data_IF_860195335792
#
_entry.id   IF_860195335792
#
_cell.length_a   1.000
_cell.length_b   1.000
_cell.length_c   1.000
_cell.angle_alpha   90.00
_cell.angle_beta   90.00
_cell.angle_gamma   90.00
#
_symmetry.space_group_name_H-M   'P 1'
#
loop_
_entity.id
_entity.type
_entity.pdbx_description
1 polymer ?
#
# COMPACT_ATOMS: atom_id res chain seq x y z
N UNK A 1 -1.40 13.39 2.42
CA UNK A 1 -0.60 12.37 3.48
C UNK A 1 0.61 12.77 3.39
N UNK A 2 1.32 13.00 4.73
CA UNK A 2 3.03 12.40 4.66
C UNK A 2 3.42 11.51 4.01
N UNK A 3 4.77 11.69 3.79
CA UNK A 3 5.60 10.29 3.52
C UNK A 3 5.78 9.42 4.30
N UNK A 4 5.29 7.85 4.76
CA UNK A 4 5.62 7.09 5.55
C UNK A 4 6.78 7.33 6.25
N UNK A 5 7.97 7.40 4.99
CA UNK A 5 9.14 7.02 5.59
C UNK A 5 10.14 8.31 6.18
N UNK A 6 10.01 9.37 5.18
CA UNK A 6 10.48 10.90 5.71
C UNK A 6 9.32 11.77 6.32
N UNK A 7 8.30 11.54 6.63
CA UNK A 7 7.30 12.63 7.05
C UNK A 7 6.93 14.15 6.53
N UNK A 8 8.07 13.92 4.99
CA UNK A 8 7.86 15.01 4.58
C UNK A 8 5.80 14.99 3.76
N UNK A 9 5.39 16.28 3.75
CA UNK A 9 3.84 16.48 3.41
C UNK A 9 4.31 16.72 2.00
N UNK A 10 3.08 16.36 1.16
CA UNK A 10 2.96 16.72 -0.15
C UNK A 10 4.13 16.23 -1.16
N UNK A 11 4.72 15.43 -0.83
CA UNK A 11 5.73 14.62 -2.04
C UNK A 11 5.70 13.81 -2.45
N UNK A 12 4.35 13.08 -1.92
CA UNK A 12 3.93 11.46 -2.41
C UNK A 12 3.80 12.35 -3.80
N UNK A 13 3.97 11.42 -5.35
CA UNK A 13 3.32 11.87 -6.50
C UNK A 13 3.44 10.50 -7.41
N UNK A 14 2.21 10.51 -7.93
CA UNK A 14 2.15 9.31 -9.00
C UNK A 14 3.14 8.88 -10.27
N UNK A 15 4.05 7.79 -10.02
CA UNK A 15 4.53 7.25 -11.07
C UNK A 15 3.86 7.19 -12.70
N UNK A 16 4.64 7.29 -13.91
CA UNK A 16 3.84 6.88 -15.11
C UNK A 16 3.23 5.70 -15.19
N UNK A 17 2.25 5.37 -15.84
CA UNK A 17 1.61 4.60 -16.22
C UNK A 17 2.46 3.15 -16.67
N UNK A 18 2.16 2.05 -16.41
CA UNK A 18 3.09 0.65 -16.17
C UNK A 18 3.78 0.50 -15.50
N UNK A 19 4.34 1.54 -14.82
CA UNK A 19 5.67 1.26 -13.89
C UNK A 19 5.38 -0.07 -13.37
N UNK A 20 6.40 -0.60 -13.05
CA UNK A 20 6.77 -1.91 -12.67
C UNK A 20 6.56 -2.22 -10.87
N UNK A 21 5.16 -2.70 -10.56
CA UNK A 21 5.18 -3.15 -9.15
C UNK A 21 5.44 -2.01 -7.90
N UNK A 22 4.96 -0.35 -8.55
CA UNK A 22 4.58 0.69 -7.60
C UNK A 22 4.10 1.75 -8.49
N UNK A 23 3.00 2.77 -8.20
CA UNK A 23 2.39 3.35 -7.89
C UNK A 23 2.61 5.02 -7.69
N UNK A 24 3.55 5.09 -6.75
CA UNK A 24 3.32 6.22 -5.67
C UNK A 24 5.11 6.58 -6.07
N UNK A 25 5.55 7.35 -5.75
CA UNK A 25 7.04 8.26 -5.64
C UNK A 25 7.05 9.47 -4.37
N UNK A 26 7.66 9.31 -3.37
CA UNK A 26 8.18 9.97 -2.93
C UNK A 26 9.11 10.90 -3.38
N UNK A 27 9.14 12.70 -4.11
CA UNK A 27 10.00 12.87 -4.63
C UNK A 27 10.96 13.68 -4.08
N UNK A 28 11.30 13.67 -2.81
CA UNK A 28 12.11 14.25 -1.29
C UNK A 28 12.46 12.59 -1.12
N UNK A 29 12.36 11.55 -0.56
CA UNK A 29 13.29 10.63 -0.23
C UNK A 29 13.40 9.34 -1.22
N UNK A 30 12.93 9.04 -2.24
CA UNK A 30 12.80 8.22 -3.40
C UNK A 30 12.37 7.08 -2.87
N UNK A 31 11.31 7.30 -1.81
CA UNK A 31 9.90 5.99 -1.52
C UNK A 31 9.38 5.77 -2.47
N UNK A 32 8.98 4.42 -2.66
CA UNK A 32 8.13 3.83 -3.42
C UNK A 32 7.71 3.19 -2.96
N UNK A 33 6.04 2.74 -3.38
CA UNK A 33 4.79 2.61 -2.89
C UNK A 33 3.75 1.98 -4.13
N UNK A 34 3.24 0.37 -3.58
CA UNK A 34 1.86 0.30 -4.40
C UNK A 34 0.73 0.15 -3.63
N UNK A 35 -0.30 1.12 -4.81
CA UNK A 35 -1.43 1.09 -4.15
C UNK A 35 -2.96 0.38 -4.45
N UNK A 36 -3.64 0.01 -4.09
CA UNK A 36 -4.74 -0.52 -4.10
C UNK A 36 -6.37 0.28 -3.86
N UNK A 37 -6.27 0.18 -5.00
CA UNK A 37 -8.13 0.54 -4.37
C UNK A 37 -8.89 -0.10 -4.22
N UNK A 38 -10.10 -0.46 -3.42
CA UNK A 38 -11.12 -1.37 -2.72
C UNK A 38 -12.36 -0.76 -2.22
N UNK A 39 -13.46 -1.07 -2.75
CA UNK A 39 -14.28 -1.07 -2.58
C UNK A 39 -14.82 -1.73 -1.03
N UNK A 40 -15.10 -1.23 -0.40
CA UNK A 40 -15.11 -1.67 0.96
C UNK A 40 -16.65 -2.10 1.59
N UNK A 41 -17.35 -3.21 2.14
CA UNK A 41 -18.49 -3.85 2.62
C UNK A 41 -17.92 -3.52 4.22
N UNK A 42 -19.20 -3.25 4.89
CA UNK A 42 -19.01 -2.32 5.95
C UNK A 42 -18.02 -1.71 6.71
N UNK A 43 -16.88 -1.03 5.77
CA UNK A 43 -16.10 -0.47 6.33
C UNK A 43 -14.91 -1.59 6.61
N UNK A 44 -14.87 -2.71 6.53
CA UNK A 44 -13.62 -3.81 6.23
C UNK A 44 -13.01 -4.24 5.22
N UNK A 45 -11.31 -4.29 5.32
CA UNK A 45 -10.80 -4.77 4.40
C UNK A 45 -11.10 -5.66 3.86
N UNK A 46 -11.36 -6.81 3.05
CA UNK A 46 -11.18 -7.83 2.70
C UNK A 46 -10.10 -9.00 2.73
N UNK A 47 -10.52 -10.50 3.06
CA UNK A 47 -8.94 -10.92 3.12
C UNK A 47 -8.09 -10.79 1.90
N UNK A 48 -8.52 -10.97 1.00
CA UNK A 48 -8.04 -11.09 -0.53
C UNK A 48 -7.77 -9.48 -1.02
N UNK A 49 -6.85 -9.10 -1.37
CA UNK A 49 -6.45 -8.43 -2.06
C UNK A 49 -6.01 -8.29 -3.41
N UNK A 50 -6.71 -8.21 -4.87
CA UNK A 50 -6.06 -7.85 -5.91
C UNK A 50 -4.48 -7.49 -6.52
N UNK A 51 -3.90 -8.34 -6.45
CA UNK A 51 -2.27 -7.93 -7.22
C UNK A 51 -2.47 -7.65 -8.55
N UNK A 52 -1.54 -7.45 -9.15
CA UNK A 52 -0.76 -6.76 -10.66
C UNK A 52 -0.38 -8.28 -11.42
N UNK A 53 0.85 -8.12 -12.33
CA UNK A 53 0.59 -9.23 -13.15
C UNK A 53 2.00 -10.35 -11.98
N UNK A 54 1.74 -11.37 -11.96
CA UNK A 54 2.69 -12.21 -11.01
C UNK A 54 4.13 -12.50 -11.05
N UNK A 55 4.07 -12.11 -12.31
CA UNK A 55 6.14 -12.60 -12.81
C UNK A 55 6.80 -11.39 -12.51
N UNK A 56 6.60 -10.36 -12.86
CA UNK A 56 7.39 -9.08 -12.34
C UNK A 56 7.10 -8.86 -10.60
N UNK A 57 6.40 -9.36 -10.03
CA UNK A 57 6.04 -9.64 -8.43
C UNK A 57 6.75 -10.30 -8.06
N UNK A 58 7.14 -11.83 -8.48
CA UNK A 58 7.64 -12.52 -7.81
C UNK A 58 8.86 -12.60 -8.16
N UNK A 59 9.93 -12.18 -9.27
CA UNK A 59 10.91 -11.17 -9.74
C UNK A 59 11.61 -10.53 -8.31
N UNK A 60 10.67 -9.93 -8.08
CA UNK A 60 10.84 -8.67 -6.89
C UNK A 60 10.74 -9.84 -5.32
N UNK A 61 10.09 -10.04 -5.18
CA UNK A 61 10.08 -11.02 -4.07
C UNK A 61 11.76 -12.01 -3.96
N UNK A 62 11.78 -12.87 -5.43
CA UNK A 62 12.98 -13.60 -4.98
C UNK A 62 14.36 -12.67 -5.08
N UNK A 63 14.77 -11.55 -5.51
CA UNK A 63 15.07 -10.45 -5.12
C UNK A 63 15.21 -10.14 -3.84
N UNK A 64 14.18 -9.96 -3.10
CA UNK A 64 14.32 -9.74 -1.72
C UNK A 64 13.73 -8.15 -1.50
N UNK A 65 12.89 -7.69 -2.56
CA UNK A 65 12.98 -5.97 -3.24
C UNK A 65 11.48 -6.20 -2.86
N UNK A 66 10.49 -5.86 -1.69
CA UNK A 66 9.38 -5.63 -1.19
C UNK A 66 8.96 -3.36 -1.50
N UNK A 67 7.71 -3.90 -2.02
CA UNK A 67 7.20 -2.18 -2.07
C UNK A 67 6.22 -1.96 -0.65
N UNK A 68 6.21 -1.02 -0.10
CA UNK A 68 5.16 -1.19 1.19
C UNK A 68 3.50 -0.59 0.12
N UNK A 69 2.64 -1.24 0.81
CA UNK A 69 1.36 -1.35 0.00
C UNK A 69 0.80 -0.05 0.82
N UNK A 70 -0.79 0.40 0.01
CA UNK A 70 -1.74 1.44 0.78
C UNK A 70 -2.77 0.39 0.46
N UNK A 71 -3.71 -0.03 1.15
CA UNK A 71 -5.17 -0.33 0.66
C UNK A 71 -5.78 1.02 1.01
N UNK A 72 -6.54 1.69 -0.22
CA UNK A 72 -7.22 2.98 0.03
C UNK A 72 -8.88 2.27 -0.11
N UNK A 73 -9.54 2.32 1.01
CA UNK A 73 -10.57 1.65 1.16
C UNK A 73 -11.73 2.86 0.60
N UNK A 74 -12.95 2.42 -0.11
CA UNK A 74 -13.83 3.49 -0.78
C UNK A 74 -15.19 2.59 -0.19
N UNK A 75 -16.46 3.37 -0.08
CA UNK A 75 -17.91 3.21 0.26
C UNK A 75 -18.24 2.55 -1.54
N UNK A 76 -19.36 2.19 -1.46
CA UNK A 76 -19.98 1.74 -3.10
C UNK A 76 -20.81 2.74 -3.32
N UNK A 77 -21.04 4.22 -2.64
CA UNK A 77 -20.73 5.35 -2.90
C UNK A 77 -20.02 6.29 -3.42
N UNK A 78 -18.14 5.67 -3.93
CA UNK A 78 -17.22 6.06 -3.81
C UNK A 78 -16.56 7.69 -2.43
N UNK A 79 -17.03 7.04 -1.75
CA UNK A 79 -16.70 7.95 -0.32
C UNK A 79 -15.36 7.30 0.22
N UNK A 80 -14.38 8.29 0.42
CA UNK A 80 -13.02 7.51 1.18
C UNK A 80 -13.60 6.88 2.65
N UNK A 81 -13.62 5.92 2.89
CA UNK A 81 -13.56 5.38 4.09
C UNK A 81 -12.27 5.73 5.01
N UNK A 82 -10.72 4.25 3.98
CA UNK A 82 -9.86 4.05 4.73
C UNK A 82 -8.81 4.64 3.88
N UNK A 83 -7.24 4.71 4.65
CA UNK A 83 -6.20 4.87 3.77
C UNK A 83 -5.70 3.91 5.14
N UNK A 84 -4.89 2.84 4.67
CA UNK A 84 -4.43 1.42 5.22
C UNK A 84 -3.15 1.85 4.86
N UNK A 85 -1.92 1.27 5.75
CA UNK A 85 -0.61 0.83 5.40
C UNK A 85 0.02 -0.18 5.62
N UNK A 86 1.07 -1.22 4.62
CA UNK A 86 1.63 -2.21 5.31
C UNK A 86 2.57 -1.84 4.28
N UNK A 87 3.64 -1.92 5.67
CA UNK A 87 5.30 -1.81 5.46
C UNK A 87 5.72 -2.86 5.23
N UNK A 88 7.19 -2.39 3.95
CA UNK A 88 7.53 -3.26 3.14
C UNK A 88 8.29 -4.40 3.96
N UNK A 89 8.81 -4.09 5.25
CA UNK A 89 9.81 -5.34 6.21
C UNK A 89 8.81 -6.16 6.17
N UNK A 90 7.22 -6.21 6.75
CA UNK A 90 6.00 -6.90 6.99
C UNK A 90 5.58 -8.00 6.18
N UNK A 91 5.56 -6.94 4.47
CA UNK A 91 5.66 -8.34 3.62
C UNK A 91 6.71 -8.69 3.23
N UNK A 92 7.97 -8.34 3.62
CA UNK A 92 9.70 -9.13 3.70
C UNK A 92 9.24 -10.41 4.63
N UNK A 93 8.79 -10.13 5.85
CA UNK A 93 8.49 -10.85 7.21
C UNK A 93 7.21 -11.78 6.86
N UNK A 94 6.64 -11.91 5.89
CA UNK A 94 5.21 -12.69 5.20
C UNK A 94 4.96 -12.98 3.76
N UNK A 95 5.92 -13.83 3.46
CA UNK A 95 6.40 -13.79 2.12
C UNK A 95 4.82 -14.62 1.22
N UNK A 96 4.54 -15.30 2.24
CA UNK A 96 2.81 -16.35 2.15
C UNK A 96 1.82 -15.40 1.68
N UNK A 97 1.91 -14.20 1.92
CA UNK A 97 0.96 -13.39 1.73
C UNK A 97 0.53 -12.85 -0.21
N UNK A 98 1.46 -13.43 -1.00
CA UNK A 98 1.60 -13.12 -2.20
C UNK A 98 1.11 -14.90 -3.28
N UNK A 99 -0.02 -14.82 -3.36
CA UNK A 99 -0.54 -15.82 -3.88
C UNK A 99 -0.78 -16.19 -5.24
N UNK A 100 -0.09 -16.69 -6.12
CA UNK A 100 -0.18 -16.92 -7.54
C UNK A 100 -1.33 -17.23 -8.01
N UNK A 101 -2.40 -16.51 -8.85
CA UNK A 101 -3.46 -16.60 -9.58
C UNK A 101 -3.66 -17.71 -10.82
N UNK A 102 -4.47 -18.84 -10.89
CA UNK A 102 -3.84 -19.73 -12.13
C UNK A 102 -4.37 -18.20 -13.70
N UNK A 103 -3.51 -18.94 -14.32
CA UNK A 103 -2.94 -17.95 -15.57
C UNK A 103 -4.33 -18.06 -16.65
N UNK A 104 -5.02 -16.91 -17.16
CA UNK A 104 -6.17 -16.92 -17.90
C UNK A 104 -6.04 -17.79 -18.72
N UNK A 105 -7.56 -18.06 -19.19
CA UNK A 105 -7.56 -19.18 -20.40
C UNK A 105 -7.21 -18.60 -21.63
N UNK A 106 -7.54 -19.60 -22.46
CA UNK A 106 -6.68 -19.05 -24.00
C UNK A 106 -8.17 -18.56 -24.83
N UNK A 107 -9.01 -18.25 -24.47
CA UNK A 107 -10.24 -16.99 -24.82
C UNK A 107 -10.08 -15.88 -24.31
N UNK A 108 -9.26 -15.56 -23.10
CA UNK A 108 -9.27 -14.59 -22.88
C UNK A 108 -8.02 -12.96 -23.56
N UNK A 109 -8.70 -11.96 -23.45
CA UNK A 109 -7.65 -11.17 -24.46
C UNK A 109 -6.36 -10.88 -23.83
N UNK A 110 -5.99 -11.41 -23.02
CA UNK A 110 -4.56 -11.52 -21.96
C UNK A 110 -4.24 -12.99 -22.00
N UNK A 111 -4.45 -13.88 -22.75
CA UNK A 111 -4.27 -15.27 -22.72
C UNK A 111 -2.92 -15.84 -21.96
N UNK A 112 -2.74 -16.43 -21.39
CA UNK A 112 -1.89 -16.80 -20.35
C UNK A 112 -1.32 -15.82 -19.57
N UNK A 113 -2.00 -14.31 -19.32
CA UNK A 113 -1.49 -13.77 -18.15
C UNK A 113 -1.69 -13.86 -16.87
N UNK A 114 -0.81 -13.42 -16.19
CA UNK A 114 -1.28 -14.25 -14.62
C UNK A 114 -1.00 -13.02 -13.56
N UNK A 115 -1.84 -13.12 -12.81
CA UNK A 115 -1.89 -12.13 -11.76
C UNK A 115 -1.79 -12.86 -10.64
N UNK A 116 -1.74 -12.21 -9.77
CA UNK A 116 -1.60 -12.82 -8.22
C UNK A 116 -2.82 -12.22 -7.36
N UNK A 117 -3.07 -12.62 -5.55
CA UNK A 117 -3.25 -11.76 -4.72
C UNK A 117 -2.72 -11.86 -3.58
N UNK A 118 -2.78 -10.34 -2.55
CA UNK A 118 -2.58 -10.21 -1.14
C UNK A 118 -3.35 -10.97 -0.68
N UNK A 119 -2.83 -12.32 0.16
CA UNK A 119 -3.68 -12.70 1.61
C UNK A 119 -3.55 -11.23 2.56
N UNK A 120 -4.20 -10.44 3.02
CA UNK A 120 -4.24 -10.26 3.96
C UNK A 120 -4.23 -10.51 5.31
N UNK A 121 -4.75 -11.83 5.44
CA UNK A 121 -5.72 -12.43 6.39
C UNK A 121 -4.08 -12.91 6.98
N UNK A 122 -3.54 -13.13 6.87
CA UNK A 122 -1.51 -13.72 7.04
C UNK A 122 -0.92 -12.42 7.16
N UNK A 123 -1.55 -11.19 7.24
CA UNK A 123 -0.43 -10.44 8.04
C UNK A 123 -0.56 -10.35 9.76
N UNK A 124 0.62 -10.14 10.60
CA UNK A 124 0.08 -10.09 11.82
C UNK A 124 -0.71 -9.02 12.08
N UNK A 125 -1.27 -9.21 13.34
CA UNK A 125 -2.32 -7.75 13.36
C UNK A 125 -1.92 -6.35 13.96
N UNK A 126 -0.30 -6.74 14.05
CA UNK A 126 0.41 -4.98 13.72
C UNK A 126 1.12 -5.00 12.54
N UNK A 127 0.58 -5.23 11.38
CA UNK A 127 1.28 -4.92 10.12
C UNK A 127 0.50 -4.24 9.46
N UNK A 128 -0.65 -4.40 9.41
CA UNK A 128 -1.59 -2.85 9.07
C UNK A 128 -1.58 -1.69 9.54
N UNK A 129 -0.94 -0.49 9.49
CA UNK A 129 -1.41 1.12 9.90
C UNK A 129 -2.88 2.08 9.46
N UNK A 130 -3.64 2.00 10.09
CA UNK A 130 -4.91 2.99 9.53
C UNK A 130 -3.85 4.46 9.68
N UNK A 131 -3.91 4.92 8.38
CA UNK A 131 -3.43 6.08 8.60
C UNK A 131 -4.63 7.25 8.50
N UNK A 132 -5.72 6.73 7.73
CA UNK A 132 -7.21 7.58 7.84
C UNK A 132 -8.29 6.66 7.89
N UNK A 133 -8.87 7.09 8.54
CA UNK A 133 -9.07 8.30 9.41
C UNK A 133 -8.54 7.91 10.21
N UNK A 134 -7.15 9.25 11.08
CA UNK A 134 -6.24 8.50 11.56
C UNK A 134 -6.94 8.08 13.42
N UNK A 135 -6.61 7.23 13.43
CA UNK A 135 -7.05 6.48 15.30
C UNK A 135 -6.72 7.70 15.88
N UNK A 136 -7.89 7.74 16.56
CA UNK A 136 -7.53 8.71 18.08
C UNK A 136 -6.71 8.16 19.18
N UNK A 137 -5.81 7.47 18.59
CA UNK A 137 -4.64 6.83 19.90
C UNK A 137 -3.45 8.37 19.88
N UNK A 138 -4.27 9.41 20.48
CA UNK A 138 -3.53 10.47 20.83
C UNK A 138 -2.60 11.04 19.74
N UNK A 139 -3.33 11.72 19.13
CA UNK A 139 -2.52 12.22 17.97
C UNK A 139 -2.42 13.75 19.03
N UNK A 140 -0.60 13.26 19.53
CA UNK A 140 -0.19 14.45 19.79
C UNK A 140 -0.08 15.22 18.61
N UNK A 141 -0.57 16.08 17.51
CA UNK A 141 -0.29 16.62 16.97
C UNK A 141 0.57 17.71 16.98
N UNK A 142 1.84 17.53 17.39
CA UNK A 142 3.34 18.31 16.92
C UNK A 142 2.65 19.55 16.07
N UNK A 143 1.64 20.49 16.33
CA UNK A 143 1.48 21.28 15.07
C UNK A 143 2.94 22.12 14.65
N UNK A 144 3.12 22.38 13.42
CA UNK A 144 4.62 23.34 13.20
C UNK A 144 5.11 24.29 13.78
N UNK A 145 4.48 24.71 15.02
CA UNK A 145 4.43 26.05 15.71
C UNK A 145 5.07 25.27 17.30
N UNK A 146 4.98 24.05 17.37
CA UNK A 146 5.69 23.24 18.49
C UNK A 146 6.67 23.20 18.14
N UNK A 147 7.44 22.64 16.49
CA UNK A 147 9.03 22.17 16.49
C UNK A 147 9.89 23.81 16.12
N UNK A 148 8.93 24.97 16.59
CA UNK A 148 9.80 26.14 16.25
C UNK A 148 10.22 26.35 17.88
N UNK A 149 9.37 26.06 18.59
CA UNK A 149 10.00 26.47 20.25
C UNK A 149 10.79 25.94 20.40
N UNK A 150 10.92 24.66 20.19
CA UNK A 150 12.21 23.85 20.40
C UNK A 150 13.51 24.39 20.19
N UNK A 151 13.75 25.22 19.29
CA UNK A 151 15.40 25.56 18.31
C UNK A 151 15.02 27.24 18.86
N UNK A 152 14.31 27.66 20.08
CA UNK A 152 14.60 28.76 20.53
C UNK A 152 14.73 30.00 20.06
N UNK A 153 13.97 30.11 18.82
CA UNK A 153 13.44 31.37 18.12
C UNK A 153 11.81 31.76 18.36
#
# INVERSE_FOLDING_TARGET
>A
MPCPRCGKARHLTPLRANFQCADLICKFCGFLAQVKALTLIDGELPDHVLGAAWGPQHEQIVAGIFQPLFLVGFSSGAELLSIDYVPAHILQATPSVFEPRKPLGKTARRAGWQGFLYNISLLPPIGIVRLYPPETRHAVVVTGEDALKDDGL
#
